data_IF_918773662338
#
_entry.id   IF_918773662338
#
_cell.length_a   1.000
_cell.length_b   1.000
_cell.length_c   1.000
_cell.angle_alpha   90.00
_cell.angle_beta   90.00
_cell.angle_gamma   90.00
#
_symmetry.space_group_name_H-M   'P 1'
#
loop_
_entity.id
_entity.type
_entity.pdbx_description
1 polymer ?
#
# COMPACT_ATOMS: atom_id res chain seq x y z
N UNK A 1 -18.37 13.68 -17.96
CA UNK A 1 -18.06 13.75 -16.85
C UNK A 1 -17.03 14.15 -16.31
N UNK A 2 -16.91 15.65 -16.09
CA UNK A 2 -16.01 16.51 -15.73
C UNK A 2 -14.97 16.17 -14.51
N UNK A 3 -13.41 16.59 -15.70
CA UNK A 3 -12.14 15.95 -15.11
C UNK A 3 -11.98 16.67 -13.62
N UNK A 4 -12.85 17.70 -13.20
CA UNK A 4 -12.61 17.88 -11.51
C UNK A 4 -13.55 17.09 -10.79
N UNK A 5 -14.38 16.12 -11.02
CA UNK A 5 -15.30 15.09 -10.23
C UNK A 5 -14.26 14.32 -10.43
N UNK A 6 -13.27 14.01 -11.31
CA UNK A 6 -12.33 12.74 -11.38
C UNK A 6 -11.55 12.92 -10.16
N UNK A 7 -10.90 14.33 -9.82
CA UNK A 7 -10.04 14.55 -9.27
C UNK A 7 -10.00 14.71 -7.77
N UNK A 8 -11.37 15.32 -7.43
CA UNK A 8 -11.91 15.53 -6.20
C UNK A 8 -11.77 14.50 -5.44
N UNK A 9 -12.70 12.93 -6.25
CA UNK A 9 -13.20 11.45 -5.96
C UNK A 9 -11.40 10.99 -5.94
N UNK A 10 -10.65 11.23 -6.39
CA UNK A 10 -9.34 10.21 -6.06
C UNK A 10 -8.94 10.66 -5.04
N UNK A 11 -8.86 11.98 -4.93
CA UNK A 11 -8.61 12.92 -3.31
C UNK A 11 -9.62 12.43 -2.27
N UNK A 12 -10.47 12.67 -2.78
CA UNK A 12 -11.10 11.57 -1.02
C UNK A 12 -11.35 10.45 -1.03
N UNK A 13 -10.84 9.17 -1.87
CA UNK A 13 -10.90 7.77 -1.34
C UNK A 13 -9.27 8.23 -1.04
N UNK A 14 -8.20 8.91 -1.38
CA UNK A 14 -6.75 8.62 -1.13
C UNK A 14 -6.52 9.32 0.26
N UNK A 15 -7.47 10.13 1.09
CA UNK A 15 -7.45 10.57 2.35
C UNK A 15 -8.29 9.14 2.96
N UNK A 16 -9.60 8.57 2.49
CA UNK A 16 -9.43 7.46 3.69
C UNK A 16 -8.71 6.13 3.41
N UNK A 17 -7.90 5.89 2.40
CA UNK A 17 -6.85 5.03 2.41
C UNK A 17 -5.73 5.63 3.25
N UNK A 18 -5.37 6.85 3.32
CA UNK A 18 -4.67 7.07 4.12
C UNK A 18 -5.22 7.00 5.78
N UNK A 19 -6.45 7.15 6.14
CA UNK A 19 -6.75 7.31 7.17
C UNK A 19 -7.39 6.05 7.57
N UNK A 20 -7.27 4.87 7.11
CA UNK A 20 -7.45 3.16 7.18
C UNK A 20 -6.10 2.80 7.37
N UNK A 21 -4.95 3.21 6.69
CA UNK A 21 -3.48 2.65 7.04
C UNK A 21 -3.03 3.25 8.35
N UNK A 22 -3.68 4.51 8.77
CA UNK A 22 -3.61 4.87 10.24
C UNK A 22 -4.09 4.42 11.44
N UNK A 23 -4.60 3.05 11.47
CA UNK A 23 -5.65 2.87 11.85
C UNK A 23 -5.20 1.93 13.64
N UNK A 24 -5.71 2.05 14.57
CA UNK A 24 -5.36 1.53 15.35
C UNK A 24 -4.36 -0.06 15.55
N UNK A 25 -3.14 -0.10 15.98
CA UNK A 25 -2.89 -1.39 15.95
C UNK A 25 -3.70 -2.39 16.63
N UNK A 26 -3.68 -3.69 15.62
CA UNK A 26 -4.09 -4.12 16.12
C UNK A 26 -5.62 -4.85 15.39
N UNK A 27 -5.90 -3.25 14.71
CA UNK A 27 -6.95 -3.55 14.50
C UNK A 27 -7.14 -3.88 12.62
N UNK A 28 -7.85 -4.66 12.49
CA UNK A 28 -7.98 -5.15 10.95
C UNK A 28 -8.32 -4.01 9.95
N UNK A 29 -7.92 -4.11 8.88
CA UNK A 29 -8.59 -3.12 7.66
C UNK A 29 -10.23 -3.49 8.25
N UNK A 30 -10.64 -4.31 7.67
CA UNK A 30 -12.17 -5.00 7.09
C UNK A 30 -12.97 -4.49 8.80
N UNK A 31 -12.41 -4.60 10.09
CA UNK A 31 -13.52 -3.84 11.15
C UNK A 31 -13.16 -2.26 11.06
N UNK A 32 -12.08 -1.99 10.80
CA UNK A 32 -11.71 -0.28 10.67
C UNK A 32 -12.91 0.02 9.32
N UNK A 33 -12.99 -0.46 8.04
CA UNK A 33 -14.10 -0.14 6.77
C UNK A 33 -15.25 -0.02 7.84
N UNK A 34 -15.78 -1.55 8.11
CA UNK A 34 -16.98 -1.43 8.52
C UNK A 34 -17.81 -0.05 9.73
N UNK A 35 -16.99 -0.06 10.46
CA UNK A 35 -16.95 1.34 11.17
C UNK A 35 -17.27 2.35 10.79
N UNK A 36 -16.69 2.70 10.04
CA UNK A 36 -16.32 3.72 9.00
C UNK A 36 -17.43 3.77 8.25
N UNK A 37 -18.38 2.95 8.03
CA UNK A 37 -19.90 2.68 6.96
C UNK A 37 -18.53 2.62 5.46
N UNK A 38 -17.61 2.21 5.16
CA UNK A 38 -17.05 1.89 4.08
C UNK A 38 -17.22 0.75 3.68
N UNK A 39 -17.50 0.05 2.14
CA UNK A 39 -17.88 -0.66 1.90
C UNK A 39 -16.52 -1.16 1.36
N UNK A 40 -16.75 -2.34 1.88
CA UNK A 40 -15.42 -3.43 1.83
C UNK A 40 -14.50 -3.27 -0.07
N UNK A 41 -15.58 -3.59 -0.46
CA UNK A 41 -15.33 -3.74 -2.56
C UNK A 41 -15.04 -2.38 -2.76
N UNK A 42 -15.80 -1.28 -2.58
CA UNK A 42 -15.73 -0.41 -2.92
C UNK A 42 -13.74 0.27 -2.60
N UNK A 43 -13.84 0.05 -1.34
CA UNK A 43 -12.40 0.24 -0.80
C UNK A 43 -11.25 -0.29 -1.25
N UNK A 44 -11.42 -1.56 -1.89
CA UNK A 44 -9.92 -2.17 -2.67
C UNK A 44 -9.90 -1.92 -4.05
N UNK A 45 -11.46 -1.71 -4.72
CA UNK A 45 -11.26 -1.10 -5.75
C UNK A 45 -11.01 0.38 -6.11
N UNK A 46 -10.92 1.73 -4.54
CA UNK A 46 -10.47 2.50 -5.08
C UNK A 46 -9.07 2.63 -4.95
N UNK A 47 -8.77 1.59 -3.81
CA UNK A 47 -7.29 1.62 -3.64
C UNK A 47 -6.72 0.93 -4.50
N UNK A 48 -6.62 0.73 -5.33
CA UNK A 48 -5.87 0.03 -6.49
C UNK A 48 -6.34 1.06 -7.81
N UNK A 49 -6.96 1.70 -7.63
CA UNK A 49 -7.05 2.81 -9.06
C UNK A 49 -6.36 4.19 -8.33
N UNK A 50 -6.67 4.60 -6.77
CA UNK A 50 -5.29 5.74 -6.61
C UNK A 50 -4.72 5.06 -7.14
N UNK A 51 -3.40 3.80 -6.26
CA UNK A 51 -2.06 3.20 -6.34
C UNK A 51 -1.80 3.22 -7.87
N UNK A 52 -2.55 3.27 -8.78
CA UNK A 52 -2.47 3.02 -10.21
C UNK A 52 -2.17 4.89 -10.90
N UNK A 53 -3.15 5.64 -10.51
CA UNK A 53 -2.72 6.95 -10.96
C UNK A 53 -1.55 7.32 -10.45
N UNK A 54 -1.04 7.18 -9.03
CA UNK A 54 0.25 7.75 -8.04
C UNK A 54 1.54 6.86 -9.05
N UNK A 55 1.44 5.83 -9.30
CA UNK A 55 1.91 5.07 -10.24
C UNK A 55 2.29 5.70 -11.84
N UNK A 56 1.35 5.85 -12.62
CA UNK A 56 1.10 6.80 -13.58
C UNK A 56 2.10 7.92 -13.64
N UNK A 57 1.75 9.16 -12.64
CA UNK A 57 2.45 10.04 -12.56
C UNK A 57 3.86 10.08 -12.19
N UNK A 58 4.13 8.99 -10.89
CA UNK A 58 5.25 8.65 -10.65
C UNK A 58 6.41 7.99 -12.02
N UNK A 59 5.58 7.33 -13.15
CA UNK A 59 6.92 6.79 -14.15
C UNK A 59 7.20 8.27 -15.21
N UNK A 60 6.13 9.21 -14.79
CA UNK A 60 6.68 10.41 -15.11
C UNK A 60 7.74 11.32 -14.82
N UNK A 61 8.17 10.41 -13.59
CA UNK A 61 9.21 11.56 -12.62
C UNK A 61 10.83 11.06 -13.42
N UNK A 62 11.43 11.63 -13.34
CA UNK A 62 13.18 10.88 -13.61
C UNK A 62 13.36 9.86 -12.73
N UNK A 63 13.32 8.58 -13.50
CA UNK A 63 13.84 7.32 -12.48
C UNK A 63 14.61 7.82 -11.20
N UNK A 64 14.40 7.57 -10.35
CA UNK A 64 14.64 7.29 -9.29
C UNK A 64 16.56 6.18 -9.48
N UNK A 65 17.22 6.91 -8.88
CA UNK A 65 18.37 6.02 -9.57
C UNK A 65 17.86 4.35 -8.63
N UNK A 66 17.69 3.41 -8.95
CA UNK A 66 17.54 2.36 -7.70
C UNK A 66 19.54 2.46 -7.55
N UNK A 67 19.84 2.48 -6.64
CA UNK A 67 21.04 2.58 -6.27
C UNK A 67 21.20 0.64 -5.87
N UNK A 68 21.57 0.40 -6.63
CA UNK A 68 21.88 -1.51 -6.54
C UNK A 68 23.00 -1.71 -5.51
N UNK A 69 22.06 -1.46 -4.45
CA UNK A 69 22.95 -2.13 -3.13
C UNK A 69 22.92 -3.25 -3.54
N UNK A 70 23.55 -4.32 -3.93
CA UNK A 70 24.22 -5.28 -3.94
C UNK A 70 24.05 -6.17 -2.67
N UNK A 71 22.93 -7.06 -2.66
CA UNK A 71 22.11 -7.61 -1.50
C UNK A 71 22.84 -8.66 -1.09
N UNK A 72 24.26 -8.63 -0.86
CA UNK A 72 24.60 -10.41 -0.19
C UNK A 72 24.21 -10.60 1.08
N UNK A 73 23.84 -12.34 0.42
CA UNK A 73 23.47 -12.93 1.85
C UNK A 73 24.10 -13.95 2.40
N UNK A 74 24.42 -13.75 3.48
CA UNK A 74 25.51 -14.63 4.44
C UNK A 74 25.00 -15.92 4.78
N UNK A 75 25.63 -16.86 4.41
CA UNK A 75 25.00 -18.33 5.09
C UNK A 75 25.66 -18.30 6.93
N UNK A 76 24.19 -19.16 7.20
CA UNK A 76 24.26 -19.26 8.65
C UNK A 76 24.59 -20.85 9.15
N UNK A 77 25.96 -21.03 9.11
CA UNK A 77 26.53 -22.46 10.19
C UNK A 77 24.74 -23.20 10.93
N UNK A 78 24.36 -24.54 10.22
CA UNK A 78 23.81 -24.68 11.17
C UNK A 78 24.57 -25.79 11.94
N UNK A 79 24.51 -25.82 13.04
CA UNK A 79 25.05 -27.11 14.16
C UNK A 79 24.14 -27.87 14.07
N UNK A 80 24.06 -28.58 13.29
CA UNK A 80 23.71 -30.33 13.59
C UNK A 80 23.74 -30.83 14.86
N UNK A 81 22.67 -30.09 15.58
CA UNK A 81 22.33 -31.09 17.30
C UNK A 81 22.41 -32.90 17.00
N UNK A 82 24.03 -33.23 17.11
CA UNK A 82 24.57 -35.04 16.99
C UNK A 82 23.69 -35.12 18.22
N UNK A 83 22.68 -35.89 18.47
CA UNK A 83 21.95 -36.46 19.30
C UNK A 83 22.76 -37.74 19.37
N UNK A 84 23.62 -38.20 19.77
CA UNK A 84 23.99 -39.09 20.87
C UNK A 84 25.44 -39.41 21.11
#
# INVERSE_FOLDING_TARGET
>A
MDNITHEVRLANWAEIIKRCQARPQGQSANKWLIENGINVKTYYYWQRRVRKELFDKAVNLPALSLQKNEVTFAEVPCEALDNS
#
